data_IF_524475055967
#
_entry.id   IF_524475055967
#
_cell.length_a   1.000
_cell.length_b   1.000
_cell.length_c   1.000
_cell.angle_alpha   90.00
_cell.angle_beta   90.00
_cell.angle_gamma   90.00
#
_symmetry.space_group_name_H-M   'P 1'
#
loop_
_entity.id
_entity.type
_entity.pdbx_description
1 polymer ?
#
# COMPACT_ATOMS: atom_id res chain seq x y z
N UNK A 1 25.12 5.83 -4.54
CA UNK A 1 23.47 5.51 -5.30
C UNK A 1 23.12 6.42 -5.71
N UNK A 2 22.76 6.45 -6.69
CA UNK A 2 22.16 7.44 -8.04
C UNK A 2 19.83 7.29 -6.95
N UNK A 3 19.79 8.46 -6.95
CA UNK A 3 18.39 8.56 -6.73
C UNK A 3 17.32 7.70 -7.64
N UNK A 4 17.85 7.42 -8.49
CA UNK A 4 16.95 5.73 -9.36
C UNK A 4 17.54 4.55 -8.82
N UNK A 5 18.57 4.69 -8.49
CA UNK A 5 18.75 3.27 -7.57
C UNK A 5 18.32 2.88 -6.32
N UNK A 6 18.22 4.27 -5.96
CA UNK A 6 17.26 3.88 -4.61
C UNK A 6 15.69 3.90 -4.97
N UNK A 7 14.88 4.88 -5.41
CA UNK A 7 13.39 4.41 -6.67
C UNK A 7 13.44 3.01 -6.46
N UNK A 8 14.58 2.73 -7.71
CA UNK A 8 14.35 1.33 -8.15
C UNK A 8 14.83 0.05 -6.80
N UNK A 9 15.26 -0.03 -5.80
CA UNK A 9 15.31 -0.86 -4.47
C UNK A 9 14.37 -0.46 -4.03
N UNK A 10 13.34 0.24 -3.64
CA UNK A 10 12.63 0.79 -2.88
C UNK A 10 11.01 -0.01 -4.17
N UNK A 11 10.95 0.13 -5.28
CA UNK A 11 10.00 -0.44 -5.83
C UNK A 11 10.14 -2.00 -5.86
N UNK A 12 11.60 -2.26 -6.08
CA UNK A 12 11.54 -4.06 -6.02
C UNK A 12 11.01 -4.63 -4.81
N UNK A 13 11.48 -3.86 -3.44
CA UNK A 13 10.76 -4.44 -2.27
C UNK A 13 9.14 -4.29 -2.10
N UNK A 14 8.86 -3.20 -2.89
CA UNK A 14 7.45 -3.23 -2.55
C UNK A 14 6.62 -4.42 -3.71
N UNK A 15 6.96 -4.71 -4.55
CA UNK A 15 6.93 -5.53 -5.78
C UNK A 15 7.24 -6.74 -4.53
N UNK A 16 8.32 -6.99 -4.12
CA UNK A 16 8.27 -8.23 -3.76
C UNK A 16 7.31 -8.58 -2.38
N UNK A 17 6.74 -7.38 -1.71
CA UNK A 17 5.78 -7.41 -0.36
C UNK A 17 4.43 -7.39 -0.95
N UNK A 18 3.98 -7.08 -2.08
CA UNK A 18 2.72 -7.24 -3.39
C UNK A 18 2.86 -8.55 -3.53
N UNK A 19 3.76 -9.06 -3.94
CA UNK A 19 3.70 -10.56 -4.33
C UNK A 19 3.04 -11.40 -2.80
N UNK A 20 3.88 -11.12 -1.65
CA UNK A 20 3.88 -12.24 -0.92
C UNK A 20 1.71 -11.73 0.16
N UNK A 21 1.76 -10.87 -0.04
CA UNK A 21 0.50 -10.25 0.55
C UNK A 21 -0.96 -10.93 -0.82
N UNK A 22 -0.34 -11.24 -2.01
CA UNK A 22 -1.14 -11.70 -2.68
C UNK A 22 -1.45 -12.86 -2.38
N UNK A 23 -0.06 -13.70 -2.36
CA UNK A 23 -0.06 -15.40 -2.00
C UNK A 23 -0.95 -15.61 -0.88
N UNK A 24 -0.53 -14.85 0.74
CA UNK A 24 -0.86 -15.01 1.70
C UNK A 24 -2.63 -14.82 1.61
N UNK A 25 -3.75 -13.89 0.76
CA UNK A 25 -4.50 -13.53 0.79
C UNK A 25 -5.37 -14.99 -0.06
N UNK A 26 -4.33 -15.10 -1.26
CA UNK A 26 -4.87 -16.19 -2.30
C UNK A 26 -5.20 -17.55 -1.62
N UNK A 27 -3.86 -17.88 -0.83
CA UNK A 27 -3.58 -19.21 0.28
C UNK A 27 -4.86 -18.83 1.18
N UNK A 28 -5.22 -18.03 2.26
CA UNK A 28 -6.48 -17.90 2.82
C UNK A 28 -7.69 -17.91 2.20
N UNK A 29 -8.08 -17.38 0.65
CA UNK A 29 -9.02 -17.59 0.10
C UNK A 29 -9.27 -19.18 -0.04
N UNK A 30 -8.10 -20.31 -0.82
CA UNK A 30 -8.30 -21.23 -0.58
C UNK A 30 -8.53 -22.36 0.25
N UNK A 31 -8.18 -22.37 1.96
CA UNK A 31 -8.47 -23.12 2.81
C UNK A 31 -9.69 -22.79 3.46
N UNK A 32 -10.59 -21.94 2.46
CA UNK A 32 -11.58 -21.74 2.94
C UNK A 32 -12.81 -22.74 3.46
N UNK A 33 -13.40 -22.99 4.81
CA UNK A 33 -14.49 -23.32 5.25
C UNK A 33 -15.68 -21.71 5.46
N UNK A 34 -16.94 -21.71 5.84
CA UNK A 34 -17.86 -20.87 5.87
C UNK A 34 -17.01 -19.93 6.91
N UNK A 35 -16.44 -19.87 7.95
CA UNK A 35 -15.97 -19.30 8.66
C UNK A 35 -14.00 -19.13 8.65
N UNK A 36 -13.52 -18.48 8.31
CA UNK A 36 -11.98 -17.56 8.61
C UNK A 36 -11.07 -17.88 9.79
N UNK A 37 -10.26 -18.09 10.36
CA UNK A 37 -9.37 -17.96 11.32
C UNK A 37 -9.26 -17.06 11.95
N UNK A 38 -9.78 -16.43 12.94
CA UNK A 38 -9.18 -14.84 13.37
C UNK A 38 -8.32 -14.71 13.93
N UNK A 39 -7.48 -16.34 14.22
CA UNK A 39 -5.85 -16.02 14.22
C UNK A 39 -5.09 -16.30 13.34
N UNK A 40 -5.24 -15.89 12.21
CA UNK A 40 -4.62 -16.21 11.44
C UNK A 40 -3.81 -14.43 10.76
N UNK A 41 -2.85 -14.23 10.60
CA UNK A 41 -2.06 -13.41 10.37
C UNK A 41 -2.43 -12.14 9.47
N UNK A 42 -3.14 -12.71 8.34
CA UNK A 42 -4.03 -12.04 7.09
C UNK A 42 -4.75 -12.18 7.82
N UNK A 43 -5.82 -12.48 7.92
CA UNK A 43 -7.14 -12.31 8.57
C UNK A 43 -7.12 -10.91 9.66
N UNK A 44 -6.15 -11.08 10.51
CA UNK A 44 -5.61 -9.84 11.28
C UNK A 44 -5.32 -8.73 10.95
N UNK A 45 -4.62 -8.69 9.96
CA UNK A 45 -4.18 -7.30 9.15
C UNK A 45 -5.31 -7.17 8.04
N UNK A 46 -6.28 -7.89 7.34
CA UNK A 46 -7.67 -7.34 7.04
C UNK A 46 -8.89 -6.57 7.93
N UNK A 47 -8.43 -7.24 9.10
CA UNK A 47 -9.49 -7.04 10.29
C UNK A 47 -9.05 -5.66 10.66
N UNK A 48 -7.87 -5.18 11.00
CA UNK A 48 -6.93 -3.73 11.35
C UNK A 48 -7.31 -3.14 10.54
N UNK A 49 -6.84 -2.97 8.90
CA UNK A 49 -6.67 -2.15 8.45
C UNK A 49 -7.68 -2.18 7.10
N UNK A 50 -8.84 -2.68 7.20
CA UNK A 50 -9.97 -2.43 6.72
C UNK A 50 -10.83 -2.42 7.58
N UNK A 51 -10.91 -2.92 8.75
CA UNK A 51 -12.10 -2.36 9.83
C UNK A 51 -13.02 -3.91 9.65
N UNK A 52 -12.76 -4.90 8.75
CA UNK A 52 -13.74 -6.25 8.88
C UNK A 52 -14.13 -6.99 9.36
N UNK A 53 -15.05 -7.06 9.71
CA UNK A 53 -15.78 -8.00 10.75
C UNK A 53 -15.87 -9.47 10.12
N UNK A 54 -15.68 -10.38 11.14
CA UNK A 54 -16.06 -12.25 10.50
C UNK A 54 -17.37 -11.74 9.83
N UNK A 55 -18.08 -11.31 9.64
CA UNK A 55 -19.54 -11.75 8.72
C UNK A 55 -19.48 -12.22 7.62
N UNK A 56 -20.88 -12.26 6.90
CA UNK A 56 -21.30 -12.63 5.68
C UNK A 56 -20.62 -11.47 4.38
N UNK A 57 -19.85 -10.84 4.72
CA UNK A 57 -19.44 -9.88 3.89
C UNK A 57 -17.79 -9.98 3.83
N UNK A 58 -17.41 -10.78 4.76
CA UNK A 58 -15.81 -10.69 4.91
C UNK A 58 -15.09 -11.02 4.05
N UNK A 59 -15.72 -12.23 3.26
CA UNK A 59 -14.93 -12.25 1.54
C UNK A 59 -15.25 -11.77 0.49
N UNK A 60 -16.21 -10.82 0.44
CA UNK A 60 -16.35 -9.49 -0.32
C UNK A 60 -15.07 -8.64 -0.28
N UNK A 61 -15.28 -8.16 1.45
CA UNK A 61 -13.99 -7.48 1.17
C UNK A 61 -12.50 -8.11 0.95
N UNK A 62 -12.42 -9.18 1.28
CA UNK A 62 -11.21 -10.01 0.90
C UNK A 62 -10.87 -9.97 -0.06
N UNK A 63 -12.32 -10.26 -1.31
CA UNK A 63 -11.60 -10.28 -2.81
C UNK A 63 -11.37 -8.47 -3.39
N UNK A 64 -12.48 -7.49 -3.18
CA UNK A 64 -11.64 -6.09 -2.66
C UNK A 64 -10.69 -5.74 -2.68
N UNK A 65 -9.99 -5.95 -1.52
CA UNK A 65 -8.82 -5.60 -1.26
C UNK A 65 -7.72 -6.22 -2.07
N UNK A 66 -8.22 -7.93 -2.32
CA UNK A 66 -7.29 -8.18 -3.11
C UNK A 66 -6.95 -8.16 -4.83
N UNK A 67 -8.10 -7.53 -5.56
CA UNK A 67 -8.52 -6.75 -6.74
C UNK A 67 -7.36 -5.43 -6.60
N UNK A 68 -7.57 -4.50 -5.57
CA UNK A 68 -6.48 -3.38 -5.41
C UNK A 68 -5.10 -3.54 -5.55
N UNK A 69 -5.06 -4.35 -4.59
CA UNK A 69 -2.95 -4.94 -4.54
C UNK A 69 -2.65 -5.59 -5.66
N UNK A 70 -3.61 -5.91 -6.80
CA UNK A 70 -3.49 -7.17 -8.18
C UNK A 70 -2.94 -6.01 -9.03
N UNK A 71 -4.06 -4.50 -8.75
CA UNK A 71 -4.24 -3.49 -9.68
C UNK A 71 -3.37 -2.24 -8.95
N UNK A 72 -2.33 -2.44 -8.09
CA UNK A 72 -1.45 -1.90 -7.43
C UNK A 72 -0.04 -2.37 -7.87
N UNK A 73 0.03 -3.66 -8.04
CA UNK A 73 1.28 -4.43 -8.86
C UNK A 73 1.09 -4.10 -10.32
N UNK A 74 0.24 -4.54 -10.96
CA UNK A 74 -0.44 -4.16 -12.11
C UNK A 74 0.53 -2.45 -12.78
N UNK A 75 0.43 -1.66 -12.40
CA UNK A 75 0.99 -0.22 -12.24
C UNK A 75 2.33 -0.17 -12.54
N UNK A 76 3.11 -0.94 -11.86
CA UNK A 76 4.82 -1.18 -12.04
C UNK A 76 5.28 -1.48 -13.61
N UNK A 77 6.18 -0.03 -13.83
CA UNK A 77 6.63 0.08 -15.32
C UNK A 77 5.81 0.76 -16.19
N UNK A 78 4.52 0.99 -16.00
CA UNK A 78 3.59 1.90 -16.63
C UNK A 78 3.43 3.28 -16.39
N UNK A 79 3.92 3.69 -14.82
CA UNK A 79 4.07 5.49 -14.34
C UNK A 79 5.63 5.64 -14.49
N UNK A 80 5.71 6.68 -15.56
CA UNK A 80 7.55 7.51 -14.68
C UNK A 80 7.64 7.48 -13.46
N UNK A 81 8.88 7.31 -13.09
CA UNK A 81 9.46 7.74 -11.54
C UNK A 81 10.61 8.87 -11.96
N UNK A 82 9.89 9.96 -11.13
CA UNK A 82 10.97 11.42 -11.50
C UNK A 82 11.18 11.78 -10.55
N UNK A 83 12.95 11.73 -9.95
CA UNK A 83 13.50 12.59 -8.60
C UNK A 83 13.34 13.65 -8.60
N UNK A 84 13.30 14.30 -7.74
CA UNK A 84 12.97 16.16 -7.71
C UNK A 84 12.86 16.47 -6.40
N UNK A 85 14.91 16.83 -6.31
CA UNK A 85 14.97 16.80 -5.05
C UNK A 85 14.32 18.70 -4.67
N UNK A 86 14.13 19.31 -5.59
CA UNK A 86 13.74 20.69 -5.36
C UNK A 86 12.29 20.62 -4.64
N UNK A 87 11.57 19.66 -4.34
CA UNK A 87 10.44 19.48 -3.65
C UNK A 87 10.86 18.73 -1.98
N UNK A 88 10.51 19.41 -1.34
CA UNK A 88 11.22 19.65 0.14
C UNK A 88 10.14 19.49 0.89
N UNK A 89 8.68 19.48 1.02
CA UNK A 89 7.89 19.43 1.70
C UNK A 89 6.79 17.75 1.68
N UNK A 90 7.08 17.19 0.59
CA UNK A 90 6.64 16.04 0.07
C UNK A 90 7.88 14.58 0.07
N UNK A 91 7.96 13.57 0.49
CA UNK A 91 8.34 11.75 0.18
C UNK A 91 8.00 12.16 -1.38
N UNK A 92 7.05 12.13 -1.39
CA UNK A 92 6.97 11.28 -3.17
C UNK A 92 5.10 11.92 -3.10
N UNK A 93 4.73 12.15 -4.42
CA UNK A 93 3.51 12.73 -5.02
C UNK A 93 2.59 12.01 -6.12
N UNK A 94 1.74 12.08 -6.39
CA UNK A 94 1.12 11.52 -8.17
C UNK A 94 0.45 13.14 -8.38
N UNK A 95 0.23 13.76 -9.55
CA UNK A 95 -0.54 14.68 -10.13
C UNK A 95 -2.24 14.00 -9.54
N UNK A 96 -2.69 15.47 -8.98
CA UNK A 96 -4.14 15.22 -8.73
C UNK A 96 -5.48 14.63 -9.99
N UNK A 97 -4.90 14.94 -11.19
CA UNK A 97 -5.40 14.44 -12.21
C UNK A 97 -5.36 12.96 -12.08
N UNK A 98 -4.51 12.04 -11.45
CA UNK A 98 -4.35 10.88 -11.12
C UNK A 98 -4.00 10.51 -12.78
N UNK A 99 -3.42 11.21 -13.77
CA UNK A 99 -2.97 10.08 -14.81
C UNK A 99 -1.80 9.37 -14.43
N UNK A 100 -1.34 8.41 -14.46
CA UNK A 100 -0.22 7.89 -14.68
C UNK A 100 0.68 8.48 -15.33
N UNK A 101 0.56 8.51 -17.17
CA UNK A 101 1.64 9.21 -17.75
C UNK A 101 2.31 10.02 -16.86
N UNK A 102 1.76 11.41 -16.49
CA UNK A 102 2.68 11.78 -15.55
C UNK A 102 3.34 11.36 -14.38
N UNK A 103 3.18 10.45 -14.08
CA UNK A 103 4.65 9.44 -12.72
C UNK A 103 4.33 9.83 -11.64
N UNK A 104 4.80 9.43 -10.66
CA UNK A 104 5.37 9.65 -9.12
C UNK A 104 6.76 10.64 -9.13
N UNK A 105 6.40 11.92 -8.53
CA UNK A 105 7.91 12.38 -7.87
C UNK A 105 7.81 12.05 -6.99
N UNK A 106 9.44 12.22 -6.67
CA UNK A 106 10.08 11.72 -5.35
C UNK A 106 10.71 13.01 -5.13
N UNK A 107 10.61 13.39 -3.48
CA UNK A 107 11.29 14.69 -2.99
C UNK A 107 11.90 13.89 -2.52
N UNK A 108 13.36 15.10 -1.85
CA UNK A 108 14.33 14.66 -1.54
C UNK A 108 13.73 13.84 0.38
N UNK A 109 12.86 14.88 0.54
CA UNK A 109 12.82 13.83 2.31
C UNK A 109 12.86 12.25 2.06
N UNK A 110 12.63 11.70 0.52
CA UNK A 110 12.46 10.32 0.29
C UNK A 110 13.83 10.01 0.43
N UNK A 111 14.76 10.61 0.16
CA UNK A 111 16.12 10.39 -0.49
C UNK A 111 17.27 10.64 1.12
N UNK A 112 16.58 11.55 2.00
CA UNK A 112 17.72 11.89 3.21
C UNK A 112 16.90 11.52 4.58
N UNK A 113 15.72 11.69 4.46
CA UNK A 113 15.29 11.51 5.75
C UNK A 113 14.29 10.08 6.07
N UNK A 114 14.17 9.59 4.84
CA UNK A 114 13.39 8.17 4.50
C UNK A 114 14.83 6.81 5.23
N UNK A 115 13.98 6.08 5.71
CA UNK A 115 15.13 4.43 5.56
C UNK A 115 13.87 3.43 4.05
N UNK A 116 14.70 2.09 4.25
CA UNK A 116 14.10 1.25 3.67
C UNK A 116 13.09 0.87 3.38
N UNK A 117 12.53 1.16 4.76
CA UNK A 117 10.94 1.23 4.77
C UNK A 117 10.06 2.03 4.53
N UNK A 118 10.26 3.02 5.00
CA UNK A 118 9.60 4.23 4.41
C UNK A 118 9.61 3.86 3.04
N UNK A 119 10.59 3.94 2.41
CA UNK A 119 10.79 4.42 1.13
C UNK A 119 9.98 3.29 -0.04
N UNK A 120 10.10 1.86 0.50
CA UNK A 120 9.07 0.93 -0.57
C UNK A 120 7.47 1.49 0.22
N UNK A 121 7.19 1.83 1.62
CA UNK A 121 6.02 2.36 1.84
C UNK A 121 5.68 3.58 1.24
N UNK A 122 5.74 4.44 0.89
CA UNK A 122 5.96 5.86 0.34
C UNK A 122 5.47 4.97 -1.21
N UNK A 123 6.66 4.82 -2.30
CA UNK A 123 6.16 4.08 -3.33
C UNK A 123 4.87 3.34 -3.63
N UNK A 124 4.45 2.53 -2.34
CA UNK A 124 3.41 1.52 -2.97
C UNK A 124 2.28 2.65 -2.78
N UNK A 125 2.37 3.32 -1.51
CA UNK A 125 0.71 4.27 -1.33
C UNK A 125 0.39 4.82 -2.61
N UNK A 126 1.76 5.85 -3.59
CA UNK A 126 1.66 6.58 -4.75
C UNK A 126 0.59 5.75 -5.57
N UNK A 127 1.12 3.85 -5.86
CA UNK A 127 0.57 3.48 -6.83
C UNK A 127 -0.61 3.07 -5.96
N UNK A 128 -1.09 3.38 -5.07
CA UNK A 128 -2.83 3.11 -4.75
C UNK A 128 -3.87 4.25 -5.47
N UNK A 129 -3.16 5.53 -5.36
CA UNK A 129 -3.42 6.73 -5.93
C UNK A 129 -3.95 6.57 -7.08
N UNK A 130 -3.17 5.79 -8.44
CA UNK A 130 -3.82 5.25 -9.38
C UNK A 130 -5.04 4.09 -9.37
N UNK A 131 -4.75 3.31 -8.30
CA UNK A 131 -5.98 2.35 -8.07
C UNK A 131 -7.17 2.18 -7.48
N UNK A 132 -7.25 3.51 -6.42
CA UNK A 132 -8.58 3.72 -5.70
C UNK A 132 -8.86 5.46 -5.41
N UNK A 133 -7.81 6.49 -5.88
CA UNK A 133 -8.25 7.37 -6.22
C UNK A 133 -7.18 8.87 -5.07
N UNK A 134 -7.25 9.81 -4.67
CA UNK A 134 -6.52 11.25 -4.57
C UNK A 134 -7.08 11.04 -3.22
N UNK A 135 -7.85 10.35 -2.28
CA UNK A 135 -8.45 10.39 -1.60
C UNK A 135 -7.54 10.00 0.02
N UNK A 136 -7.53 10.46 0.82
CA UNK A 136 -6.60 10.53 2.12
C UNK A 136 -7.81 10.82 3.36
N UNK A 137 -8.01 8.99 3.96
CA UNK A 137 -9.22 8.95 4.54
C UNK A 137 -8.70 9.07 5.99
N UNK A 138 -8.05 9.97 6.62
CA UNK A 138 -7.62 10.32 8.11
C UNK A 138 -8.49 10.15 9.04
N UNK A 139 -8.35 9.39 9.84
CA UNK A 139 -9.85 8.64 10.80
C UNK A 139 -10.79 8.18 10.51
N UNK A 140 -10.86 7.15 9.65
CA UNK A 140 -11.46 6.52 8.58
C UNK A 140 -12.13 5.60 9.88
N UNK A 141 -12.94 5.25 9.95
CA UNK A 141 -13.83 4.06 10.88
C UNK A 141 -14.85 3.07 10.16
N UNK A 142 -14.95 3.08 8.87
CA UNK A 142 -15.54 2.11 7.87
C UNK A 142 -14.86 1.16 6.65
N UNK A 143 -15.14 0.43 6.64
CA UNK A 143 -14.36 -0.86 5.69
C UNK A 143 -14.56 -0.08 4.02
N UNK A 144 -15.71 0.64 3.93
CA UNK A 144 -15.23 0.92 2.19
C UNK A 144 -14.50 2.40 2.82
N UNK A 145 -14.52 3.24 3.71
CA UNK A 145 -13.57 4.26 3.70
C UNK A 145 -11.91 3.51 3.39
N UNK A 146 -11.38 2.93 4.09
CA UNK A 146 -10.64 2.27 3.86
C UNK A 146 -9.89 1.68 3.08
N UNK A 147 -11.03 0.85 2.12
CA UNK A 147 -10.92 0.24 0.86
C UNK A 147 -10.48 1.40 0.15
N UNK A 148 -10.62 2.42 0.39
CA UNK A 148 -10.79 3.61 -0.71
C UNK A 148 -9.60 4.07 -0.19
N UNK A 149 -8.39 4.20 0.86
CA UNK A 149 -7.47 4.67 1.30
C UNK A 149 -6.75 3.86 1.05
N UNK A 150 -5.75 5.15 0.15
CA UNK A 150 -4.22 4.15 -0.13
C UNK A 150 -3.10 4.01 1.34
N UNK A 151 -3.77 5.18 2.31
CA UNK A 151 -2.57 4.32 3.53
C UNK A 151 -2.77 2.70 4.22
N UNK A 152 -4.08 2.48 4.01
CA UNK A 152 -4.89 1.46 4.58
C UNK A 152 -4.28 0.19 3.63
N UNK A 153 -4.52 0.62 2.40
CA UNK A 153 -4.09 -0.81 1.44
C UNK A 153 -2.72 -0.87 1.57
N UNK A 154 -1.78 0.34 1.47
CA UNK A 154 -0.54 -0.04 1.92
C UNK A 154 -0.40 -0.52 3.32
N UNK A 155 -0.30 -0.14 4.29
CA UNK A 155 -0.63 -0.65 5.46
C UNK A 155 -0.80 -2.34 5.68
N UNK A 156 -2.07 -2.74 4.83
CA UNK A 156 -2.24 -3.79 4.65
C UNK A 156 -1.40 -4.57 3.76
N UNK A 157 -0.77 -4.22 2.95
CA UNK A 157 0.12 -5.29 2.27
C UNK A 157 0.84 -5.43 2.91
N UNK A 158 2.15 -4.28 4.12
CA UNK A 158 3.02 -4.83 4.68
C UNK A 158 2.78 -5.56 6.08
N UNK A 159 1.60 -5.42 6.43
CA UNK A 159 1.06 -6.02 7.68
C UNK A 159 1.38 -7.30 7.32
N UNK A 160 0.78 -7.75 6.27
CA UNK A 160 0.77 -9.17 5.63
C UNK A 160 1.83 -10.32 4.88
N UNK A 161 3.13 -9.23 4.73
CA UNK A 161 3.77 -9.41 3.69
C UNK A 161 4.93 -9.82 4.70
N UNK A 162 5.04 -8.86 5.91
CA UNK A 162 6.16 -8.45 6.63
C UNK A 162 5.78 -9.19 8.14
N UNK A 163 4.18 -8.90 8.53
CA UNK A 163 3.62 -9.15 9.65
C UNK A 163 4.36 -7.51 10.52
N UNK A 164 4.89 -6.76 10.12
CA UNK A 164 4.99 -5.81 10.97
C UNK A 164 3.98 -4.33 10.82
N UNK A 165 3.89 -3.64 11.96
CA UNK A 165 2.93 -3.33 12.41
C UNK A 165 3.32 -1.66 12.54
N UNK A 166 4.36 -1.35 12.90
CA UNK A 166 4.86 0.17 12.92
C UNK A 166 5.08 0.84 11.31
N UNK A 167 4.14 0.68 10.50
CA UNK A 167 4.31 1.79 9.84
C UNK A 167 5.30 2.94 10.57
N UNK A 168 5.85 3.66 9.38
CA UNK A 168 6.49 4.74 10.11
C UNK A 168 6.22 5.56 11.24
N UNK A 169 6.72 4.71 12.71
CA UNK A 169 6.25 5.73 13.47
C UNK A 169 5.90 6.33 13.70
N UNK A 170 4.48 6.87 14.53
CA UNK A 170 3.38 7.41 14.62
C UNK A 170 2.25 8.03 13.46
N UNK A 171 1.98 7.31 12.19
CA UNK A 171 1.21 7.36 10.79
C UNK A 171 1.25 8.65 10.31
N UNK A 172 2.34 9.19 10.80
CA UNK A 172 2.99 10.68 10.43
C UNK A 172 4.15 10.86 10.36
N UNK A 173 5.54 9.92 9.96
CA UNK A 173 7.00 10.01 9.55
C UNK A 173 6.98 9.79 7.79
N UNK A 174 6.33 9.81 7.25
CA UNK A 174 6.50 9.25 6.31
C UNK A 174 5.00 9.35 4.60
N UNK A 175 4.01 10.14 5.47
CA UNK A 175 3.07 10.46 4.59
C UNK A 175 2.53 11.69 4.74
#
# INVERSE_FOLDING_TARGET
MSDFDVITAADTARQSALDAAITAIQTLQQASGEVPDANDPTVQALIRQLFTPLDSNFWSTVEQALIAIESNKSFTGSAPLVPDRSVTDDFAHVDPSLDPNLGIIFGEPFFEDADETCQREVITHEYFHFVVGAQHHYGTTSTLEALACPHHLTELVFDIALGEVNGCDDGSACF
#
